data_IF_296081860662
#
_entry.id   IF_296081860662
#
_cell.length_a   1.000
_cell.length_b   1.000
_cell.length_c   1.000
_cell.angle_alpha   90.00
_cell.angle_beta   90.00
_cell.angle_gamma   90.00
#
_symmetry.space_group_name_H-M   'P 1'
#
loop_
_entity.id
_entity.type
_entity.pdbx_description
1 polymer ?
#
# COMPACT_ATOMS: atom_id res chain seq x y z
N UNK A 1 -19.39 16.09 17.96
CA UNK A 1 -18.96 14.06 18.05
C UNK A 1 -17.71 14.31 17.33
N UNK A 2 -16.88 13.93 18.50
CA UNK A 2 -15.08 13.63 17.54
C UNK A 2 -15.37 12.38 17.10
N UNK A 3 -14.48 11.96 15.89
CA UNK A 3 -14.75 10.84 15.22
C UNK A 3 -13.39 10.52 16.06
N UNK A 4 -13.40 8.82 16.01
CA UNK A 4 -12.33 8.09 16.60
C UNK A 4 -11.73 7.93 15.62
N UNK A 5 -9.60 8.44 15.83
CA UNK A 5 -9.08 8.36 14.83
C UNK A 5 -8.29 6.74 14.93
N UNK A 6 -8.40 5.84 14.12
CA UNK A 6 -7.48 4.58 14.21
C UNK A 6 -6.24 4.31 12.93
N UNK A 7 -5.19 3.95 13.85
CA UNK A 7 -3.96 4.32 13.11
C UNK A 7 -3.64 2.87 12.87
N UNK A 8 -2.33 2.43 11.49
CA UNK A 8 -1.67 1.13 11.50
C UNK A 8 -0.53 1.39 11.09
N UNK A 9 0.48 0.26 11.14
CA UNK A 9 1.52 0.55 10.55
C UNK A 9 1.96 -0.36 10.24
N UNK A 10 2.73 -0.55 8.85
CA UNK A 10 3.45 -1.41 8.35
C UNK A 10 5.03 -0.95 7.54
N UNK A 11 5.70 -1.88 8.35
CA UNK A 11 7.18 -2.10 8.02
C UNK A 11 7.53 -3.25 6.99
N UNK A 12 7.81 -2.19 5.87
CA UNK A 12 8.53 -3.37 4.84
C UNK A 12 9.86 -3.75 4.71
N UNK A 13 10.13 -4.80 4.46
CA UNK A 13 11.35 -5.17 4.31
C UNK A 13 11.90 -6.23 3.07
N UNK A 14 12.70 -6.02 2.49
CA UNK A 14 12.88 -7.37 1.54
C UNK A 14 14.28 -7.75 1.11
N UNK A 15 14.31 -8.53 0.28
CA UNK A 15 15.98 -8.77 -0.14
C UNK A 15 16.27 -7.76 -1.33
N UNK A 16 17.35 -7.71 -1.71
CA UNK A 16 18.37 -6.38 -2.35
C UNK A 16 18.49 -5.13 -1.69
N UNK A 17 17.96 -5.11 -0.44
CA UNK A 17 17.96 -3.07 0.72
C UNK A 17 16.92 -2.63 0.72
N UNK A 18 15.70 -2.80 -0.68
CA UNK A 18 14.57 -2.40 -0.46
C UNK A 18 13.82 -2.64 0.86
N UNK A 19 13.40 -1.24 1.50
CA UNK A 19 12.55 -1.61 2.97
C UNK A 19 12.23 -0.17 2.74
N UNK A 20 11.09 -0.32 4.06
CA UNK A 20 10.41 1.01 4.14
C UNK A 20 9.38 1.07 5.67
N UNK A 21 8.90 1.97 5.55
CA UNK A 21 7.36 2.01 6.47
C UNK A 21 6.29 2.88 6.10
N UNK A 22 4.95 2.30 6.09
CA UNK A 22 3.73 2.71 5.95
C UNK A 22 3.33 2.94 7.57
N UNK A 23 2.40 3.86 6.84
CA UNK A 23 1.64 4.66 8.00
C UNK A 23 -0.15 4.55 7.25
N UNK A 24 -1.16 4.20 8.06
CA UNK A 24 -2.26 4.47 7.64
C UNK A 24 -3.03 5.01 8.74
N UNK A 25 -4.04 6.32 8.59
CA UNK A 25 -4.95 7.02 9.37
C UNK A 25 -6.13 7.22 8.82
N UNK A 26 -7.18 6.68 9.35
CA UNK A 26 -8.52 6.63 9.09
C UNK A 26 -9.27 7.62 10.27
N UNK A 27 -10.08 8.41 10.08
CA UNK A 27 -10.82 9.36 11.38
C UNK A 27 -12.09 8.93 10.67
N UNK A 28 -12.76 7.72 11.89
CA UNK A 28 -14.14 7.19 11.92
C UNK A 28 -14.52 6.48 10.50
N UNK A 29 -15.70 6.52 9.43
CA UNK A 29 -15.83 5.68 8.34
C UNK A 29 -15.05 6.79 6.95
N UNK A 30 -13.90 7.53 7.41
CA UNK A 30 -13.95 8.15 6.20
C UNK A 30 -13.02 7.32 5.41
N UNK A 31 -12.01 8.23 4.85
CA UNK A 31 -10.79 7.83 3.50
C UNK A 31 -10.02 7.53 4.64
N UNK A 32 -8.99 6.25 4.19
CA UNK A 32 -7.71 5.88 4.53
C UNK A 32 -6.72 6.96 3.80
N UNK A 33 -5.60 7.96 4.79
CA UNK A 33 -4.67 8.26 4.11
C UNK A 33 -3.89 7.60 4.74
N UNK A 34 -2.68 7.04 3.51
CA UNK A 34 -1.71 6.02 3.56
C UNK A 34 -0.18 7.10 3.66
N UNK A 35 0.16 7.03 4.18
CA UNK A 35 2.10 7.95 4.18
C UNK A 35 2.97 7.05 3.85
N UNK A 36 4.21 7.74 3.78
CA UNK A 36 5.47 6.67 4.25
C UNK A 36 6.30 6.85 3.06
N UNK A 37 7.53 6.09 3.68
CA UNK A 37 8.39 6.25 2.57
C UNK A 37 9.05 4.82 1.70
N UNK A 38 9.55 4.39 0.49
CA UNK A 38 10.23 3.49 0.79
C UNK A 38 11.91 3.41 0.02
N UNK A 39 12.60 2.81 0.61
CA UNK A 39 14.07 3.14 0.08
C UNK A 39 14.72 2.06 -0.88
N UNK A 40 15.61 2.17 -1.68
CA UNK A 40 16.43 0.55 -2.51
C UNK A 40 15.89 0.41 -3.76
N UNK A 41 14.77 1.22 -3.86
CA UNK A 41 13.94 1.31 -5.27
C UNK A 41 14.56 1.88 -6.38
N UNK A 42 14.83 0.78 -7.55
CA UNK A 42 15.16 1.26 -8.97
C UNK A 42 14.18 2.69 -9.09
N UNK A 43 15.22 3.67 -10.08
CA UNK A 43 14.26 4.89 -10.31
C UNK A 43 12.80 4.21 -11.31
N UNK A 44 11.69 5.03 -11.41
CA UNK A 44 10.52 4.65 -11.81
C UNK A 44 9.54 4.23 -11.34
N UNK A 45 8.26 4.04 -11.54
CA UNK A 45 7.24 3.48 -11.21
C UNK A 45 7.07 2.42 -10.28
N UNK A 46 6.76 1.82 -9.14
CA UNK A 46 6.28 0.25 -8.37
C UNK A 46 5.23 0.16 -8.17
N UNK A 47 4.56 -0.68 -8.42
CA UNK A 47 3.26 -0.91 -8.02
C UNK A 47 3.19 -1.02 -6.18
N UNK A 48 2.19 -0.87 -5.94
CA UNK A 48 1.99 -0.77 -4.72
C UNK A 48 0.38 -1.33 -4.07
N UNK A 49 0.31 -2.36 -3.23
CA UNK A 49 -0.91 -2.66 -3.13
C UNK A 49 -0.98 -3.55 -1.75
N UNK A 50 -2.37 -3.52 -1.44
CA UNK A 50 -2.45 -4.71 -0.27
C UNK A 50 -2.80 -5.86 -0.29
N UNK A 51 -2.01 -7.15 0.23
CA UNK A 51 -2.18 -8.14 -0.31
C UNK A 51 -3.15 -9.17 1.12
N UNK A 52 -3.90 -9.90 0.48
CA UNK A 52 -5.09 -10.78 1.17
C UNK A 52 -4.43 -11.47 2.49
N UNK A 53 -3.31 -11.66 2.49
CA UNK A 53 -2.73 -12.89 3.60
C UNK A 53 -1.11 -11.91 4.46
N UNK A 54 -0.79 -11.44 5.63
CA UNK A 54 -0.24 -10.98 6.35
C UNK A 54 1.29 -12.43 6.63
N UNK A 55 0.70 -13.20 5.91
CA UNK A 55 1.96 -14.22 5.60
C UNK A 55 3.18 -13.77 5.01
N UNK A 56 4.37 -13.81 5.74
CA UNK A 56 5.75 -13.01 5.18
C UNK A 56 6.85 -14.31 5.05
N UNK A 57 6.04 -15.89 5.87
CA UNK A 57 6.89 -16.82 6.03
C UNK A 57 8.11 -17.40 5.05
N UNK A 58 7.56 -17.04 3.70
CA UNK A 58 7.85 -17.39 2.42
C UNK A 58 8.16 -16.38 1.71
N UNK A 59 8.74 -15.08 2.77
CA UNK A 59 9.01 -13.99 1.53
C UNK A 59 7.60 -13.23 1.00
N UNK A 60 7.28 -12.17 0.04
CA UNK A 60 6.86 -12.21 -0.22
C UNK A 60 5.37 -13.37 -0.83
N UNK A 61 6.09 -14.62 -1.43
CA UNK A 61 5.37 -14.95 -2.53
C UNK A 61 4.02 -15.93 -1.41
N UNK A 62 4.45 -15.56 0.20
CA UNK A 62 3.00 -16.57 0.65
C UNK A 62 1.88 -15.15 1.21
N UNK A 63 1.95 -14.14 0.65
CA UNK A 63 0.89 -13.30 0.84
C UNK A 63 -0.25 -13.20 0.08
N UNK A 64 -0.40 -13.94 -0.61
CA UNK A 64 -1.65 -14.06 -1.36
C UNK A 64 -1.46 -13.13 -2.95
N UNK A 65 -2.73 -13.05 -3.41
CA UNK A 65 -3.66 -12.49 -3.96
C UNK A 65 -3.53 -10.95 -3.30
N UNK A 66 -4.25 -9.78 -4.55
CA UNK A 66 -4.20 -8.37 -3.74
C UNK A 66 -5.70 -8.65 -3.07
N UNK A 67 -5.92 -8.30 -2.03
CA UNK A 67 -6.93 -8.32 -0.86
C UNK A 67 -7.92 -7.20 -1.88
N UNK A 68 -9.04 -8.36 -2.25
CA UNK A 68 -10.15 -8.01 -2.81
C UNK A 68 -11.50 -9.01 -2.47
N UNK A 69 -12.21 -8.03 -1.28
CA UNK A 69 -13.26 -8.83 -1.05
C UNK A 69 -14.47 -8.53 -1.25
N UNK A 70 -14.72 -7.82 -3.05
CA UNK A 70 -15.69 -7.24 -3.60
C UNK A 70 -15.48 -8.17 -4.82
N UNK A 71 -14.57 -8.93 -5.21
CA UNK A 71 -14.01 -10.10 -6.26
C UNK A 71 -14.26 -9.42 -7.57
N UNK A 72 -13.84 -8.15 -7.49
CA UNK A 72 -13.70 -7.59 -8.85
C UNK A 72 -12.11 -7.88 -9.42
N UNK A 73 -11.81 -7.53 -10.94
CA UNK A 73 -10.77 -7.38 -11.33
C UNK A 73 -10.05 -6.33 -10.73
N UNK A 74 -8.88 -6.35 -11.02
CA UNK A 74 -7.20 -5.48 -11.12
C UNK A 74 -7.72 -4.20 -11.37
N UNK A 75 -7.63 -2.93 -11.19
CA UNK A 75 -8.17 -1.41 -11.70
C UNK A 75 -6.96 -0.51 -11.03
N UNK A 76 -6.90 0.69 -11.66
CA UNK A 76 -6.18 1.56 -10.72
C UNK A 76 -7.05 2.19 -9.99
N UNK A 77 -6.51 2.90 -8.82
CA UNK A 77 -7.00 3.69 -7.69
C UNK A 77 -8.15 4.64 -7.82
N UNK A 78 -8.38 5.59 -9.16
CA UNK A 78 -9.42 6.21 -9.58
C UNK A 78 -10.61 5.18 -10.40
N UNK A 79 -10.41 4.05 -10.53
CA UNK A 79 -11.25 2.88 -11.15
C UNK A 79 -12.66 2.46 -10.18
N UNK A 80 -13.80 2.71 -10.75
CA UNK A 80 -14.79 2.07 -10.07
C UNK A 80 -15.10 0.50 -9.31
N UNK A 81 -14.40 0.06 -10.48
CA UNK A 81 -14.06 -1.33 -10.45
C UNK A 81 -12.62 -1.33 -10.34
N UNK A 82 -12.34 -2.34 -8.83
CA UNK A 82 -10.43 -2.40 -8.62
C UNK A 82 -10.54 -3.20 -7.73
N UNK A 83 -9.69 -3.59 -7.28
CA UNK A 83 -9.30 -4.27 -5.55
C UNK A 83 -9.53 -3.30 -5.09
N UNK A 84 -9.99 -3.63 -3.34
CA UNK A 84 -10.10 -2.80 -2.67
C UNK A 84 -8.07 -2.41 -2.37
N UNK A 85 -7.40 -3.49 -2.40
CA UNK A 85 -5.56 -3.40 -2.30
C UNK A 85 -4.97 -2.80 -3.45
N UNK A 86 -5.77 -2.19 -4.55
CA UNK A 86 -4.88 -1.33 -5.35
C UNK A 86 -4.70 -0.13 -5.16
N UNK A 87 -3.44 0.26 -4.67
CA UNK A 87 -2.81 1.49 -4.23
C UNK A 87 -2.51 2.48 -5.73
N UNK A 88 -2.41 1.66 -6.67
CA UNK A 88 -1.37 2.27 -8.00
C UNK A 88 0.11 2.24 -8.11
N UNK A 89 0.78 3.12 -8.73
CA UNK A 89 2.26 3.60 -8.10
C UNK A 89 2.69 4.38 -7.13
N UNK A 90 3.81 3.91 -6.74
CA UNK A 90 4.69 5.27 -5.81
C UNK A 90 6.07 4.90 -7.09
N UNK A 91 6.36 6.50 -7.00
CA UNK A 91 7.25 6.81 -7.96
C UNK A 91 8.21 6.95 -7.31
N UNK A 92 9.85 6.02 -7.26
CA UNK A 92 11.00 6.01 -7.13
C UNK A 92 11.47 6.98 -8.34
N UNK A 93 12.69 7.91 -6.97
CA UNK A 93 13.46 9.26 -7.90
C UNK A 93 15.13 8.70 -8.19
N UNK A 94 15.79 9.52 -8.86
CA UNK A 94 17.32 8.63 -8.67
C UNK A 94 18.04 8.24 -7.69
N UNK A 95 17.81 8.94 -6.56
CA UNK A 95 17.55 8.19 -4.90
C UNK A 95 17.58 7.36 -4.50
N UNK A 96 16.41 6.14 -4.86
CA UNK A 96 16.41 5.31 -5.00
C UNK A 96 15.05 5.52 -3.88
N UNK A 97 14.22 6.33 -3.49
CA UNK A 97 13.50 6.57 -2.69
C UNK A 97 12.34 7.28 -3.01
N UNK A 98 11.29 6.21 -2.96
CA UNK A 98 9.65 6.79 -3.22
C UNK A 98 8.92 7.21 -2.17
N UNK A 99 8.50 8.51 -2.09
CA UNK A 99 7.96 9.18 -1.03
C UNK A 99 6.15 8.48 -1.24
N UNK A 100 5.43 8.26 -0.36
CA UNK A 100 3.98 8.10 -0.68
C UNK A 100 3.14 8.60 0.01
N UNK A 101 1.80 8.87 0.06
CA UNK A 101 0.92 9.96 0.07
C UNK A 101 -0.07 10.07 -0.36
N UNK A 102 -1.21 8.66 -0.55
CA UNK A 102 -2.52 8.53 -0.67
C UNK A 102 -3.65 8.52 -0.06
N UNK A 103 -4.52 8.87 -0.51
CA UNK A 103 -6.23 8.82 0.33
C UNK A 103 -7.05 8.35 -0.68
N UNK A 104 -7.36 7.07 0.16
CA UNK A 104 -7.87 5.95 -0.62
C UNK A 104 -9.57 5.71 0.08
N UNK A 105 -10.37 5.52 -0.65
CA UNK A 105 -12.07 5.41 -0.41
C UNK A 105 -12.77 4.37 -0.53
N UNK A 106 -12.31 3.06 -0.95
CA UNK A 106 -12.75 1.58 -1.22
C UNK A 106 -12.54 0.88 -0.41
#
# INVERSE_FOLDING_TARGET
>A
ITYTMVKAVAVLTGSEGVKGTIFFTQEGDGPTTVTGSVTGLKEGLHGFHVHALGDTTNGCMSTGPHFNPAGHVHGAPEDEIRHAGDLGNVTAGADGVANINVTDCH
#
